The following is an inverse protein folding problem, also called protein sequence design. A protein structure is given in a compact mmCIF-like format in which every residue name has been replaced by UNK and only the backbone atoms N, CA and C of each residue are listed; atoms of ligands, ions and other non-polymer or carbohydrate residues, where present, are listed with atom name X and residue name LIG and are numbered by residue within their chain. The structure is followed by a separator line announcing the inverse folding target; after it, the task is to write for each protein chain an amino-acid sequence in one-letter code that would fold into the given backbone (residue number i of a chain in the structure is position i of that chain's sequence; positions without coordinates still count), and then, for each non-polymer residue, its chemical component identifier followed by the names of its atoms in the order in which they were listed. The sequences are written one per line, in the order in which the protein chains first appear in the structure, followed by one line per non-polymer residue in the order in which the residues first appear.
data_IF_337190042114
#
_entry.id   IF_337190042114
#
_cell.length_a   1.000
_cell.length_b   1.000
_cell.length_c   1.000
_cell.angle_alpha   90.00
_cell.angle_beta   90.00
_cell.angle_gamma   90.00
#
_symmetry.space_group_name_H-M   'P 1'
#
loop_
_entity.id
_entity.type
_entity.pdbx_description
1 polymer ?
#
# COMPACT_ATOMS: atom_id res chain seq x y z
N UNK A 1 13.72 12.65 -5.69
CA UNK A 1 14.38 11.29 -4.95
C UNK A 1 14.01 11.35 -3.44
N UNK A 2 13.16 11.34 -2.83
CA UNK A 2 13.15 11.03 -1.57
C UNK A 2 14.24 10.80 -0.29
N UNK A 3 15.13 10.17 -1.13
CA UNK A 3 16.03 9.40 -0.40
C UNK A 3 17.20 10.63 0.25
N UNK A 4 17.67 12.01 -0.27
CA UNK A 4 18.18 13.09 0.02
C UNK A 4 17.20 13.57 1.36
N UNK A 5 15.68 13.84 1.66
CA UNK A 5 15.09 14.42 2.53
C UNK A 5 15.03 13.79 3.85
N UNK A 6 15.22 12.35 3.58
CA UNK A 6 14.87 11.17 4.82
C UNK A 6 16.05 10.50 4.92
N UNK A 7 17.33 10.57 4.10
CA UNK A 7 18.36 10.00 4.58
C UNK A 7 18.72 9.32 6.58
N UNK A 8 18.75 10.08 7.28
CA UNK A 8 19.02 10.17 8.49
C UNK A 8 17.23 9.84 9.33
N UNK A 9 16.82 9.08 8.63
CA UNK A 9 14.88 8.65 8.86
C UNK A 9 15.27 7.50 9.72
N UNK A 10 14.50 6.68 10.75
CA UNK A 10 14.50 5.58 11.02
C UNK A 10 12.85 5.23 11.29
N UNK A 11 12.27 4.23 11.33
CA UNK A 11 10.73 4.02 12.01
C UNK A 11 9.93 3.56 10.36
N UNK A 12 8.33 4.38 10.55
CA UNK A 12 7.72 3.38 10.07
C UNK A 12 7.38 4.10 8.75
N UNK A 13 7.44 3.85 7.54
CA UNK A 13 7.02 4.42 6.47
C UNK A 13 5.98 3.83 5.32
N UNK A 14 4.45 4.15 5.47
CA UNK A 14 2.95 4.09 4.79
C UNK A 14 3.04 4.70 3.84
N UNK A 15 3.03 3.99 2.89
CA UNK A 15 2.91 4.83 1.17
C UNK A 15 1.29 3.55 0.64
N UNK A 16 1.07 4.76 -0.74
CA UNK A 16 0.12 3.76 -0.84
C UNK A 16 0.68 3.10 -2.53
N UNK A 17 2.03 2.41 -2.11
CA UNK A 17 2.61 1.93 -3.35
C UNK A 17 3.20 3.22 -4.55
N UNK A 18 3.05 4.00 -4.03
CA UNK A 18 3.82 4.97 -5.26
C UNK A 18 5.42 4.79 -4.78
N UNK A 19 5.72 4.63 -5.93
CA UNK A 19 7.28 3.79 -6.78
C UNK A 19 8.41 4.45 -6.25
N UNK A 20 8.25 5.95 -6.39
CA UNK A 20 9.46 7.05 -5.36
C UNK A 20 9.96 6.91 -4.30
N UNK A 21 8.90 6.32 -3.17
CA UNK A 21 9.75 5.81 -1.82
C UNK A 21 9.93 4.02 -2.19
N UNK A 22 10.27 3.68 -3.34
CA UNK A 22 10.72 2.34 -3.13
C UNK A 22 11.97 1.97 -2.16
N UNK A 23 12.89 2.58 -2.79
CA UNK A 23 14.88 2.60 -2.27
C UNK A 23 14.50 3.32 -0.96
N UNK A 24 13.39 3.71 -0.15
CA UNK A 24 13.47 3.98 1.37
C UNK A 24 13.56 3.11 1.83
N UNK A 25 12.75 2.09 1.41
CA UNK A 25 12.37 0.66 2.57
C UNK A 25 13.23 -0.31 2.54
N UNK A 26 14.64 -0.20 1.23
CA UNK A 26 15.42 -0.75 1.52
C UNK A 26 16.18 -0.10 2.07
N UNK A 27 16.16 0.98 3.20
CA UNK A 27 17.19 1.14 4.06
C UNK A 27 17.69 1.15 5.29
N UNK A 28 18.88 0.64 6.09
CA UNK A 28 18.57 0.40 7.06
C UNK A 28 17.53 0.55 8.13
N UNK A 29 16.78 0.25 8.99
CA UNK A 29 15.71 1.11 10.30
C UNK A 29 14.72 1.53 9.65
N UNK A 30 14.22 1.54 8.27
CA UNK A 30 13.24 2.02 7.83
C UNK A 30 12.25 0.63 7.68
N UNK A 31 11.00 0.53 7.83
CA UNK A 31 9.86 -0.45 7.88
C UNK A 31 9.11 0.17 7.13
N UNK A 32 8.58 -0.66 5.95
CA UNK A 32 7.14 -0.38 5.16
C UNK A 32 6.46 -1.13 5.41
N UNK A 33 5.13 0.14 6.10
CA UNK A 33 3.89 -0.48 6.19
C UNK A 33 3.20 -0.03 4.58
N UNK A 34 2.58 -1.22 4.77
CA UNK A 34 0.53 -1.41 3.61
C UNK A 34 -0.45 -0.33 4.00
N UNK A 35 -0.58 0.67 3.25
CA UNK A 35 -1.80 1.67 3.31
C UNK A 35 -2.84 1.02 3.65
N UNK A 36 -3.85 0.58 4.70
CA UNK A 36 -5.40 -0.46 4.53
C UNK A 36 -6.16 0.33 3.80
N UNK A 37 -6.31 1.80 3.87
CA UNK A 37 -7.41 2.21 2.77
C UNK A 37 -7.21 2.15 1.53
N UNK A 38 -5.89 2.19 1.13
CA UNK A 38 -5.64 1.89 -0.93
C UNK A 38 -5.66 0.34 -0.63
N UNK A 39 -5.43 -1.00 0.15
CA UNK A 39 -5.89 -2.19 0.09
C UNK A 39 -7.41 -2.19 -0.43
N UNK A 40 -8.27 -2.20 0.60
CA UNK A 40 -9.27 -1.82 0.98
C UNK A 40 -10.08 -1.32 -0.61
N UNK A 41 -9.78 0.06 -0.86
CA UNK A 41 -9.79 0.49 -1.95
C UNK A 41 -10.04 -0.79 -3.57
N UNK A 42 -9.29 -1.38 -3.69
CA UNK A 42 -8.70 -2.76 -4.36
C UNK A 42 -10.02 -3.24 -4.64
N UNK A 43 -10.43 -3.99 -3.70
CA UNK A 43 -11.63 -4.98 -2.75
C UNK A 43 -12.58 -4.29 -3.93
N UNK A 44 -12.98 -3.14 -3.46
CA UNK A 44 -14.46 -2.00 -3.72
C UNK A 44 -14.36 -1.79 -4.88
N UNK A 45 -13.08 -1.83 -5.89
CA UNK A 45 -13.60 -1.65 -7.28
C UNK A 45 -13.50 -2.86 -7.93
N UNK A 46 -12.93 -4.03 -7.42
CA UNK A 46 -13.34 -5.44 -7.67
C UNK A 46 -14.70 -6.08 -7.30
N UNK A 47 -15.07 -5.48 -6.60
CA UNK A 47 -16.38 -5.32 -6.30
C UNK A 47 -17.73 -5.32 -7.40
N UNK A 48 -17.19 -3.63 -8.27
CA UNK A 48 -17.93 -3.21 -9.12
C UNK A 48 -18.65 -3.88 -10.22
N UNK A 49 -17.60 -5.04 -10.67
CA UNK A 49 -17.61 -5.40 -11.91
C UNK A 49 -17.70 -7.44 -11.53
N UNK A 50 -17.79 -7.68 -9.97
CA UNK A 50 -18.66 -8.43 -9.70
C UNK A 50 -20.32 -9.12 -9.69
N UNK A 51 -20.56 -10.18 -10.52
CA UNK A 51 -22.21 -10.44 -10.72
C UNK A 51 -23.09 -10.00 -9.49
N UNK A 52 -24.11 -9.15 -9.65
CA UNK A 52 -24.90 -9.01 -8.83
C UNK A 52 -25.68 -10.40 -7.92
N UNK A 53 -25.54 -10.17 -6.69
CA UNK A 53 -26.09 -11.10 -5.72
C UNK A 53 -25.31 -12.33 -5.60
N UNK A 54 -23.61 -12.33 -5.84
CA UNK A 54 -23.01 -13.60 -5.88
C UNK A 54 -22.25 -12.95 -4.75
N UNK A 55 -21.37 -13.67 -3.69
CA UNK A 55 -20.28 -13.55 -2.89
C UNK A 55 -19.06 -13.89 -3.83
N UNK A 56 -17.94 -13.54 -3.72
CA UNK A 56 -16.74 -13.45 -4.48
C UNK A 56 -15.54 -13.41 -3.78
N UNK A 57 -14.34 -13.55 -4.49
CA UNK A 57 -13.13 -13.20 -4.00
C UNK A 57 -13.21 -11.51 -3.61
N UNK A 58 -13.87 -10.36 -3.58
CA UNK A 58 -13.33 -9.19 -3.44
C UNK A 58 -14.30 -9.30 -2.25
N UNK A 59 -15.19 -10.01 -1.57
CA UNK A 59 -15.51 -9.80 -0.53
C UNK A 59 -14.65 -10.62 1.04
N UNK A 60 -13.72 -11.18 0.82
CA UNK A 60 -13.05 -12.32 1.77
C UNK A 60 -11.91 -11.11 1.80
N UNK A 61 -11.41 -10.38 2.94
CA UNK A 61 -10.88 -9.71 3.24
C UNK A 61 -9.48 -10.30 4.29
#
# INVERSE_FOLDING_TARGET
MPLCLLESYRGYVMTDDYAGYNALALQPGVERLACMAHVRRKFVEAKKVQPQGKTGRADVA
#
